data_IF_593333997259
#
_entry.id   IF_593333997259
#
_cell.length_a   1.000
_cell.length_b   1.000
_cell.length_c   1.000
_cell.angle_alpha   90.00
_cell.angle_beta   90.00
_cell.angle_gamma   90.00
#
_symmetry.space_group_name_H-M   'P 1'
#
loop_
_entity.id
_entity.type
_entity.pdbx_description
1 polymer ?
#
# COMPACT_ATOMS: atom_id res chain seq x y z
N UNK A 1 -12.51 -8.31 30.97
CA UNK A 1 -10.66 -9.29 31.21
C UNK A 1 -9.65 -8.44 30.63
N UNK A 2 -8.77 -7.78 31.88
CA UNK A 2 -7.52 -7.56 31.54
C UNK A 2 -6.80 -8.75 31.05
N UNK A 3 -6.29 -7.82 29.56
CA UNK A 3 -4.82 -8.47 29.39
C UNK A 3 -3.64 -8.81 29.88
N UNK A 4 -3.19 -10.15 30.45
CA UNK A 4 -1.86 -9.91 31.42
C UNK A 4 -0.94 -10.07 30.56
N UNK A 5 -0.13 -8.85 31.20
CA UNK A 5 1.35 -7.96 30.18
C UNK A 5 2.27 -8.47 30.97
N UNK A 6 3.21 -8.63 30.71
CA UNK A 6 4.65 -9.14 31.76
C UNK A 6 5.20 -7.61 31.90
N UNK A 7 6.28 -7.68 32.97
CA UNK A 7 7.07 -6.66 33.03
C UNK A 7 7.80 -6.67 31.75
N UNK A 8 8.18 -5.08 31.51
CA UNK A 8 8.63 -4.60 30.74
C UNK A 8 10.44 -4.40 30.72
N UNK A 9 11.21 -4.42 29.79
CA UNK A 9 12.83 -4.09 30.34
C UNK A 9 12.53 -2.56 31.40
N UNK A 10 12.40 -1.85 31.00
CA UNK A 10 11.94 -0.46 31.97
C UNK A 10 11.67 -0.43 33.18
N UNK A 11 10.14 -1.16 33.62
CA UNK A 11 9.82 -2.00 34.50
C UNK A 11 10.98 -2.99 35.49
N UNK A 12 11.62 -3.36 35.10
CA UNK A 12 12.75 -4.39 35.70
C UNK A 12 13.71 -3.58 36.42
N UNK A 13 14.17 -2.14 35.26
CA UNK A 13 15.25 -1.78 35.88
C UNK A 13 14.40 -0.72 36.72
N UNK A 14 13.48 -0.15 36.80
CA UNK A 14 12.96 0.30 37.91
C UNK A 14 13.06 -0.63 39.25
N UNK A 15 12.61 -2.03 39.17
CA UNK A 15 12.33 -2.82 40.12
C UNK A 15 13.74 -3.08 40.88
N UNK A 16 14.81 -3.42 40.21
CA UNK A 16 15.86 -3.58 40.22
C UNK A 16 16.85 -2.33 41.22
N UNK A 17 16.66 -1.09 40.75
CA UNK A 17 16.81 -0.01 41.49
C UNK A 17 16.37 0.49 42.60
N UNK A 18 14.75 0.49 42.80
CA UNK A 18 14.06 0.16 44.16
C UNK A 18 14.45 -1.22 45.09
N UNK A 19 14.39 -2.17 44.43
CA UNK A 19 15.00 -3.12 45.44
C UNK A 19 16.09 -3.07 46.04
N UNK A 20 17.05 -2.63 45.38
CA UNK A 20 18.71 -2.13 45.71
C UNK A 20 18.70 -0.77 46.60
N UNK A 21 18.11 -0.12 46.99
CA UNK A 21 17.42 1.30 47.35
C UNK A 21 16.61 0.72 48.96
N UNK A 22 16.57 -0.56 48.51
CA UNK A 22 15.37 -1.05 50.40
C UNK A 22 14.28 -0.93 50.63
N UNK A 23 13.27 -0.93 49.24
CA UNK A 23 12.04 -0.43 49.07
C UNK A 23 11.63 -1.81 49.52
N UNK A 24 9.97 -1.68 49.89
CA UNK A 24 9.38 -3.19 50.47
C UNK A 24 8.83 -3.59 49.20
N UNK A 25 8.62 -4.73 49.08
CA UNK A 25 7.55 -5.08 48.00
C UNK A 25 6.04 -4.98 47.71
N UNK A 26 5.49 -4.05 48.49
CA UNK A 26 4.33 -3.58 48.68
C UNK A 26 4.15 -1.70 48.02
N UNK A 27 5.89 -1.41 48.18
CA UNK A 27 6.17 0.12 47.84
C UNK A 27 5.83 -0.40 46.66
N UNK A 28 6.92 -0.94 46.08
CA UNK A 28 7.27 -0.91 44.52
C UNK A 28 5.81 -1.88 43.74
N UNK A 29 5.32 -2.65 44.23
CA UNK A 29 3.90 -3.40 43.78
C UNK A 29 3.15 -1.80 43.04
N UNK A 30 3.20 -0.47 44.26
CA UNK A 30 1.91 0.56 44.44
C UNK A 30 2.78 1.32 42.89
N UNK A 31 4.05 1.48 42.85
CA UNK A 31 4.74 2.59 42.17
C UNK A 31 4.51 2.10 41.02
N UNK A 32 4.72 0.92 40.92
CA UNK A 32 4.50 -0.13 39.30
C UNK A 32 3.00 -0.49 38.33
N UNK A 33 2.32 0.06 39.43
CA UNK A 33 1.08 -0.74 39.06
C UNK A 33 0.50 -1.97 38.78
N UNK A 34 1.79 -2.52 39.73
CA UNK A 34 1.59 -4.19 39.27
C UNK A 34 1.16 -4.81 40.13
N UNK A 35 0.61 -6.23 40.71
CA UNK A 35 -0.21 -7.05 41.66
C UNK A 35 1.32 -7.35 42.10
N UNK A 36 1.28 -7.42 43.56
CA UNK A 36 2.27 -7.85 44.94
C UNK A 36 3.16 -8.71 44.48
N UNK A 37 2.13 -9.96 43.88
CA UNK A 37 1.98 -11.51 43.20
C UNK A 37 3.06 -11.52 42.01
N UNK A 38 3.05 -10.40 41.48
CA UNK A 38 3.86 -10.73 40.46
C UNK A 38 5.18 -9.78 40.34
N UNK A 39 5.27 -9.22 41.03
CA UNK A 39 6.72 -8.48 41.44
C UNK A 39 7.15 -9.54 42.65
N UNK A 40 7.00 -10.13 43.67
CA UNK A 40 7.37 -11.91 43.95
C UNK A 40 7.44 -13.07 43.08
N UNK A 41 6.83 -13.07 42.19
CA UNK A 41 7.14 -13.96 41.02
C UNK A 41 8.47 -13.86 40.50
N UNK A 42 8.28 -12.61 39.86
CA UNK A 42 9.78 -12.01 39.17
C UNK A 42 10.87 -12.35 39.94
N UNK A 43 11.11 -11.77 41.55
CA UNK A 43 12.34 -11.55 41.83
C UNK A 43 12.76 -13.42 42.31
N UNK A 44 11.78 -14.07 42.52
CA UNK A 44 12.12 -15.68 42.26
C UNK A 44 12.44 -16.02 41.35
N UNK A 45 11.86 -15.80 40.43
CA UNK A 45 11.93 -16.39 39.35
C UNK A 45 13.30 -16.14 38.36
N UNK A 46 14.17 -14.88 38.92
CA UNK A 46 15.05 -14.50 38.21
C UNK A 46 15.89 -14.24 39.11
N UNK A 47 15.71 -14.49 40.39
CA UNK A 47 16.83 -14.04 41.30
C UNK A 47 18.04 -14.73 40.76
N UNK A 48 19.25 -14.21 41.39
CA UNK A 48 20.77 -14.61 40.74
C UNK A 48 21.39 -15.66 41.47
N UNK A 49 22.41 -16.44 41.15
CA UNK A 49 22.71 -17.58 42.15
C UNK A 49 23.56 -17.23 43.61
N UNK A 50 24.13 -16.13 42.86
CA UNK A 50 24.80 -15.12 44.30
C UNK A 50 23.88 -14.33 45.02
N UNK A 51 22.48 -14.55 45.31
CA UNK A 51 21.68 -13.69 45.78
C UNK A 51 21.30 -12.62 45.15
N UNK A 52 19.92 -12.18 45.17
CA UNK A 52 19.26 -10.57 44.78
C UNK A 52 19.05 -10.95 43.45
N UNK A 53 19.05 -9.65 42.65
CA UNK A 53 18.01 -9.27 41.27
C UNK A 53 19.15 -8.63 40.33
N UNK A 54 18.91 -8.63 39.60
CA UNK A 54 19.88 -7.81 37.88
C UNK A 54 18.79 -7.86 37.50
N UNK A 55 17.96 -6.32 36.84
CA UNK A 55 17.33 -6.64 35.68
C UNK A 55 17.85 -6.84 34.43
N UNK A 56 18.99 -7.16 33.82
CA UNK A 56 20.14 -7.17 32.93
C UNK A 56 19.68 -9.14 32.95
N UNK A 57 20.09 -9.64 33.81
CA UNK A 57 19.67 -11.15 34.32
C UNK A 57 18.42 -11.56 33.80
N UNK A 58 17.83 -10.72 34.19
CA UNK A 58 16.19 -10.92 34.77
C UNK A 58 15.58 -10.69 32.48
N UNK A 59 15.95 -10.07 32.13
CA UNK A 59 15.45 -9.56 30.93
C UNK A 59 15.91 -10.34 29.55
N UNK A 60 17.44 -11.08 30.06
CA UNK A 60 17.93 -12.27 29.32
C UNK A 60 17.33 -13.05 29.47
N UNK A 61 16.97 -13.83 31.02
CA UNK A 61 16.47 -15.28 31.44
C UNK A 61 15.09 -15.23 30.94
N UNK A 62 14.36 -13.84 31.01
CA UNK A 62 12.91 -13.99 30.09
C UNK A 62 12.58 -13.84 28.54
N UNK A 63 13.81 -13.43 27.69
CA UNK A 63 13.86 -13.61 26.38
C UNK A 63 14.18 -15.07 26.06
N UNK A 64 15.47 -15.74 26.46
CA UNK A 64 15.70 -17.03 26.60
C UNK A 64 14.25 -18.07 26.64
N UNK A 65 13.97 -17.69 28.14
CA UNK A 65 12.19 -18.92 27.90
C UNK A 65 11.53 -18.62 26.98
N UNK A 66 11.51 -17.20 26.20
CA UNK A 66 10.64 -17.42 25.25
C UNK A 66 11.15 -17.32 23.94
N UNK A 67 12.70 -17.69 23.40
CA UNK A 67 12.84 -18.45 22.61
C UNK A 67 12.78 -19.73 22.33
N UNK A 68 11.80 -20.18 22.03
CA UNK A 68 11.66 -21.47 21.84
C UNK A 68 11.89 -22.13 20.45
N UNK A 69 11.94 -23.25 20.28
CA UNK A 69 12.72 -23.88 19.09
C UNK A 69 11.19 -24.18 18.35
N UNK A 70 11.56 -24.03 16.92
CA UNK A 70 9.99 -24.10 15.87
C UNK A 70 9.73 -25.46 16.17
N UNK A 71 8.16 -25.89 16.00
CA UNK A 71 7.23 -27.09 16.49
C UNK A 71 8.57 -28.11 15.52
N UNK A 72 8.78 -27.87 13.92
CA UNK A 72 8.86 -28.48 13.05
C UNK A 72 11.05 -28.96 13.02
N UNK A 73 11.23 -28.19 14.06
CA UNK A 73 12.79 -28.59 14.36
C UNK A 73 12.78 -29.76 15.62
N UNK A 74 11.37 -29.45 16.68
CA UNK A 74 11.40 -29.90 17.59
C UNK A 74 11.34 -31.86 17.39
N UNK A 75 10.16 -32.14 16.24
CA UNK A 75 9.68 -32.75 15.22
C UNK A 75 10.51 -33.02 13.51
N UNK A 76 11.67 -34.08 14.20
CA UNK A 76 11.85 -33.95 12.84
C UNK A 76 11.27 -34.59 11.84
N UNK A 77 10.11 -35.61 12.36
CA UNK A 77 9.72 -36.57 11.07
C UNK A 77 8.38 -35.76 10.25
N UNK A 78 8.18 -34.61 11.33
CA UNK A 78 7.19 -33.85 10.63
C UNK A 78 7.79 -32.99 9.90
N UNK A 79 9.12 -32.21 10.33
CA UNK A 79 9.72 -31.40 9.19
C UNK A 79 10.52 -32.02 7.97
N UNK A 80 10.50 -33.03 8.39
CA UNK A 80 11.15 -33.64 6.93
C UNK A 80 9.87 -33.74 5.54
N UNK A 81 8.93 -34.48 6.45
CA UNK A 81 7.17 -34.46 6.05
C UNK A 81 7.00 -33.26 5.13
N UNK A 82 7.45 -31.95 5.70
CA UNK A 82 6.88 -30.92 5.05
C UNK A 82 7.55 -30.46 4.19
N UNK A 83 9.20 -30.31 4.41
CA UNK A 83 10.08 -30.18 3.13
C UNK A 83 9.60 -30.88 2.11
N UNK A 84 9.43 -32.50 2.11
CA UNK A 84 9.45 -33.49 1.35
C UNK A 84 8.07 -32.76 0.31
N UNK A 85 6.92 -32.28 0.88
CA UNK A 85 5.54 -32.04 0.11
C UNK A 85 5.67 -30.97 -0.11
N UNK A 86 6.55 -29.44 0.23
CA UNK A 86 7.14 -28.08 -0.40
C UNK A 86 7.63 -28.85 -1.73
N UNK A 87 8.92 -29.44 -1.85
CA UNK A 87 9.37 -29.89 -2.34
C UNK A 87 8.75 -30.79 -3.75
N UNK A 88 7.63 -31.38 -3.28
CA UNK A 88 6.81 -32.00 -4.94
C UNK A 88 5.87 -31.06 -5.05
N UNK A 89 5.66 -29.43 -4.77
CA UNK A 89 5.32 -28.51 -5.32
C UNK A 89 3.41 -27.92 -4.23
N UNK A 90 3.42 -29.13 -3.11
CA UNK A 90 2.05 -28.36 -2.46
C UNK A 90 2.31 -27.19 -1.77
N UNK A 91 1.36 -26.87 -1.41
CA UNK A 91 1.01 -25.15 -0.55
C UNK A 91 0.93 -25.74 0.67
N UNK A 92 1.26 -24.36 1.51
CA UNK A 92 1.59 -24.72 2.91
C UNK A 92 -0.26 -25.03 3.23
N UNK A 93 -1.33 -24.50 2.79
CA UNK A 93 -2.97 -24.83 3.09
C UNK A 93 -3.15 -26.33 2.55
N UNK A 94 -2.52 -27.03 1.39
CA UNK A 94 -2.77 -27.99 0.88
C UNK A 94 -2.18 -29.46 2.15
N UNK A 95 -0.75 -28.90 2.37
CA UNK A 95 -0.26 -29.85 3.40
C UNK A 95 -1.01 -29.33 4.88
N UNK A 96 -1.37 -28.25 5.86
CA UNK A 96 -2.33 -28.28 6.60
C UNK A 96 -3.50 -28.69 6.34
N UNK A 97 -4.31 -28.89 5.16
CA UNK A 97 -5.51 -29.54 5.11
C UNK A 97 -5.28 -31.40 5.35
N UNK A 98 -4.01 -31.41 4.50
CA UNK A 98 -3.54 -33.05 4.75
C UNK A 98 -3.42 -33.24 5.92
N UNK A 99 -2.94 -33.04 6.53
CA UNK A 99 -2.41 -33.44 8.17
C UNK A 99 -4.09 -33.03 9.44
N UNK A 100 -4.84 -32.30 8.77
CA UNK A 100 -6.35 -31.87 9.57
C UNK A 100 -6.75 -32.98 9.23
N UNK A 101 -7.18 -33.53 8.34
CA UNK A 101 -7.96 -34.44 7.37
C UNK A 101 -7.27 -36.35 8.09
N UNK A 102 -5.97 -36.17 8.70
CA UNK A 102 -5.51 -37.17 9.87
C UNK A 102 -5.51 -38.50 9.10
N UNK A 103 -4.76 -38.00 7.49
CA UNK A 103 -4.05 -38.63 6.48
C UNK A 103 -2.51 -39.37 6.66
N UNK A 104 -2.21 -38.80 7.86
CA UNK A 104 -1.06 -38.99 8.23
C UNK A 104 -0.83 -39.39 10.13
N UNK A 105 -1.64 -40.46 10.42
CA UNK A 105 -2.08 -40.40 11.71
C UNK A 105 -0.58 -40.10 12.66
N UNK A 106 0.16 -40.51 12.56
CA UNK A 106 1.71 -40.36 13.22
C UNK A 106 1.98 -39.08 13.16
N UNK A 107 1.64 -38.38 12.76
CA UNK A 107 2.05 -36.72 12.32
C UNK A 107 1.26 -35.98 12.85
N UNK A 108 1.54 -34.82 13.55
CA UNK A 108 1.18 -33.77 14.36
C UNK A 108 0.25 -32.62 13.57
N UNK A 109 -1.25 -32.97 13.32
CA UNK A 109 -2.05 -31.45 12.40
C UNK A 109 -1.50 -30.21 12.98
N UNK A 110 -0.96 -29.63 11.43
CA UNK A 110 -0.42 -27.94 11.98
C UNK A 110 -1.45 -26.77 10.90
N UNK A 111 -1.56 -25.83 11.27
CA UNK A 111 -1.85 -24.44 10.98
C UNK A 111 -0.84 -24.35 9.64
N UNK A 112 -1.33 -23.27 8.27
CA UNK A 112 -0.78 -22.89 7.34
C UNK A 112 0.23 -22.06 7.41
N UNK A 113 -0.05 -21.23 8.63
CA UNK A 113 0.53 -20.13 9.34
C UNK A 113 2.02 -20.42 10.29
N UNK A 114 1.85 -21.83 10.26
CA UNK A 114 2.74 -22.54 11.28
C UNK A 114 3.85 -22.73 10.87
N UNK A 115 3.48 -23.28 9.17
CA UNK A 115 4.42 -23.77 7.89
C UNK A 115 4.86 -22.58 7.38
N UNK A 116 4.15 -21.59 6.78
CA UNK A 116 4.83 -20.29 6.91
C UNK A 116 5.84 -19.79 7.38
N UNK A 117 5.55 -19.71 8.89
CA UNK A 117 6.96 -19.25 9.89
C UNK A 117 8.07 -20.00 9.62
N UNK A 118 7.78 -21.21 9.76
CA UNK A 118 8.91 -22.20 9.50
C UNK A 118 9.76 -21.46 8.48
N UNK A 119 9.31 -21.69 6.58
CA UNK A 119 9.69 -21.55 5.87
C UNK A 119 10.49 -19.95 5.56
N UNK A 120 10.00 -18.97 6.19
CA UNK A 120 10.72 -17.72 6.60
C UNK A 120 11.63 -17.31 7.34
N UNK A 121 11.53 -18.34 8.47
CA UNK A 121 12.37 -18.51 9.85
C UNK A 121 14.47 -18.29 9.64
N UNK A 122 14.68 -16.76 10.27
CA UNK A 122 16.44 -17.24 9.74
C UNK A 122 16.94 -18.15 9.64
N UNK A 123 17.00 -19.16 10.78
CA UNK A 123 17.21 -20.54 10.54
C UNK A 123 17.36 -21.03 9.37
N UNK A 124 16.17 -20.83 8.52
CA UNK A 124 15.74 -21.49 7.43
C UNK A 124 16.20 -20.96 5.88
N UNK A 125 17.15 -19.99 6.00
CA UNK A 125 17.41 -18.94 4.89
C UNK A 125 18.58 -19.68 4.53
N UNK A 126 19.14 -20.53 4.49
CA UNK A 126 20.39 -21.44 3.74
C UNK A 126 19.68 -22.14 2.74
N UNK A 127 18.52 -23.35 3.44
CA UNK A 127 17.82 -23.73 2.81
C UNK A 127 16.58 -23.44 1.62
N UNK A 128 16.49 -22.07 1.29
CA UNK A 128 15.64 -21.22 0.81
C UNK A 128 14.16 -22.30 0.13
N UNK A 129 13.63 -22.47 1.35
CA UNK A 129 12.35 -23.13 1.16
C UNK A 129 11.37 -22.49 0.68
N UNK A 130 11.39 -20.90 0.60
CA UNK A 130 10.21 -19.88 -0.21
C UNK A 130 10.28 -20.52 -1.85
N UNK A 131 11.61 -21.04 -2.03
CA UNK A 131 11.61 -21.22 -3.73
C UNK A 131 10.53 -22.11 -3.95
N UNK A 132 9.63 -23.27 -3.34
CA UNK A 132 8.76 -24.00 -3.52
C UNK A 132 7.63 -23.50 -3.30
N UNK A 133 7.13 -21.95 -2.43
CA UNK A 133 6.02 -21.56 -2.66
C UNK A 133 5.93 -20.99 -4.02
N UNK A 134 4.14 -21.03 -4.26
CA UNK A 134 3.95 -20.67 -5.54
C UNK A 134 4.52 -19.42 -6.49
N UNK A 135 4.59 -18.66 -5.44
CA UNK A 135 4.83 -16.97 -5.45
C UNK A 135 5.96 -16.53 -4.95
N UNK A 136 7.11 -17.79 -5.01
CA UNK A 136 8.71 -17.57 -4.60
C UNK A 136 8.77 -16.46 -3.98
N UNK A 137 8.57 -15.83 -3.10
CA UNK A 137 8.43 -14.31 -2.17
C UNK A 137 9.81 -14.63 -1.46
N UNK A 138 10.90 -13.98 -1.46
CA UNK A 138 11.97 -14.35 -0.55
C UNK A 138 11.56 -13.74 0.84
N UNK A 139 10.79 -13.10 0.97
CA UNK A 139 10.15 -12.39 2.43
C UNK A 139 8.65 -12.15 2.09
N UNK A 140 8.26 -12.88 3.70
CA UNK A 140 6.53 -13.14 4.13
C UNK A 140 6.25 -11.63 3.96
N UNK A 141 4.96 -11.63 2.94
CA UNK A 141 4.09 -10.30 3.45
C UNK A 141 3.25 -10.45 4.69
N UNK A 142 3.67 -9.57 5.97
CA UNK A 142 2.61 -9.74 7.24
C UNK A 142 0.74 -10.36 6.15
N UNK A 143 0.30 -10.85 7.53
CA UNK A 143 -0.81 -11.35 6.99
C UNK A 143 -2.18 -10.25 7.16
N UNK A 144 -1.74 -9.48 8.08
CA UNK A 144 -2.81 -8.12 8.55
C UNK A 144 -1.24 -7.19 8.31
N UNK A 145 -1.08 -6.56 6.91
CA UNK A 145 -0.67 -5.96 6.47
C UNK A 145 -1.66 -5.00 7.08
N UNK A 146 -1.50 -3.81 8.20
CA UNK A 146 -2.34 -3.11 8.73
C UNK A 146 -2.72 -2.21 6.75
N UNK A 147 -4.51 -2.11 7.43
CA UNK A 147 -4.77 -1.65 5.63
C UNK A 147 -4.05 -0.10 5.65
N UNK A 148 -3.40 -0.23 4.08
CA UNK A 148 -2.51 0.87 4.36
C UNK A 148 -2.92 2.15 4.84
N UNK A 149 -2.64 2.79 5.54
CA UNK A 149 -2.97 3.91 6.76
C UNK A 149 -3.22 4.83 5.27
N UNK A 150 -4.67 5.17 5.37
CA UNK A 150 -5.05 6.32 4.57
C UNK A 150 -4.06 7.39 3.63
N UNK A 151 -3.23 6.84 2.90
CA UNK A 151 -2.16 7.56 2.71
C UNK A 151 -2.33 8.71 1.75
N UNK A 152 -3.67 8.93 1.75
CA UNK A 152 -4.51 9.97 1.12
C UNK A 152 -5.57 10.87 1.88
N UNK A 153 -5.37 11.94 2.56
CA UNK A 153 -6.39 12.61 3.64
C UNK A 153 -7.14 13.16 2.87
N UNK A 154 -8.19 13.38 3.40
CA UNK A 154 -9.83 14.29 3.35
C UNK A 154 -10.01 13.85 1.74
N UNK A 155 -9.97 12.55 1.61
CA UNK A 155 -10.74 12.46 0.29
C UNK A 155 -12.25 12.00 0.04
N UNK A 156 -12.91 12.49 -0.90
CA UNK A 156 -14.46 12.80 -0.95
C UNK A 156 -14.74 11.59 -2.12
N UNK A 157 -15.54 10.83 -2.12
CA UNK A 157 -16.29 9.28 -2.41
C UNK A 157 -16.82 10.05 -4.18
N UNK A 158 -16.25 8.93 -4.67
CA UNK A 158 -17.10 9.24 -6.08
C UNK A 158 -18.40 8.93 -6.27
N UNK A 159 -19.27 8.65 -5.03
CA UNK A 159 -20.73 8.17 -4.89
C UNK A 159 -20.97 9.65 -4.33
N UNK A 160 -20.24 10.82 -4.04
CA UNK A 160 -20.94 12.19 -3.58
C UNK A 160 -20.68 12.52 -4.97
N UNK A 161 -20.45 12.75 -5.76
CA UNK A 161 -19.94 13.07 -7.53
C UNK A 161 -21.33 13.65 -7.52
N UNK A 162 -21.62 14.80 -8.14
CA UNK A 162 -23.05 15.00 -8.88
C UNK A 162 -23.36 14.11 -10.20
N UNK A 163 -24.56 13.99 -10.14
CA UNK A 163 -25.37 13.36 -11.49
C UNK A 163 -24.79 14.32 -12.43
N UNK A 164 -24.72 15.59 -12.75
CA UNK A 164 -23.94 15.91 -13.74
C UNK A 164 -23.01 15.85 -14.43
N UNK A 165 -21.84 15.25 -13.30
CA UNK A 165 -20.26 14.55 -13.53
C UNK A 165 -20.84 13.55 -14.26
N UNK A 166 -21.74 12.32 -14.06
CA UNK A 166 -22.39 11.00 -13.85
C UNK A 166 -22.66 10.86 -15.64
N UNK A 167 -23.57 11.91 -16.37
CA UNK A 167 -23.93 11.82 -17.12
C UNK A 167 -22.95 12.42 -18.34
N UNK A 168 -22.09 12.93 -17.91
CA UNK A 168 -21.17 13.75 -18.65
C UNK A 168 -21.80 14.92 -19.43
N UNK A 169 -22.65 15.81 -18.90
CA UNK A 169 -23.68 17.12 -19.49
C UNK A 169 -23.54 18.29 -19.57
N UNK A 170 -21.72 18.30 -18.58
CA UNK A 170 -21.60 19.62 -18.45
C UNK A 170 -19.84 19.32 -18.50
N UNK A 171 -19.30 20.24 -19.20
CA UNK A 171 -17.80 20.42 -19.50
C UNK A 171 -16.94 20.57 -17.88
N UNK A 172 -15.83 20.39 -17.99
CA UNK A 172 -15.00 20.86 -16.71
C UNK A 172 -14.60 19.67 -15.95
N UNK A 173 -15.34 18.20 -15.97
CA UNK A 173 -15.19 17.20 -15.21
C UNK A 173 -13.76 16.50 -15.69
N UNK A 174 -12.70 16.24 -15.21
CA UNK A 174 -11.46 15.50 -15.50
C UNK A 174 -11.81 13.79 -15.28
N UNK A 175 -10.59 13.22 -15.87
CA UNK A 175 -9.94 11.86 -14.95
C UNK A 175 -9.03 11.86 -14.67
N UNK A 176 -8.22 11.64 -13.84
CA UNK A 176 -6.67 12.03 -13.58
C UNK A 176 -5.95 10.05 -13.80
N UNK A 177 -4.58 9.98 -14.40
CA UNK A 177 -3.95 8.74 -14.35
C UNK A 177 -2.68 9.09 -14.86
N UNK A 178 -2.08 8.17 -14.29
CA UNK A 178 -0.63 7.60 -14.57
C UNK A 178 -0.09 6.68 -16.16
N UNK A 179 -0.18 7.11 -16.84
CA UNK A 179 0.61 6.01 -18.19
C UNK A 179 2.68 5.63 -17.33
N UNK A 180 2.53 4.32 -17.14
CA UNK A 180 4.27 4.28 -16.87
C UNK A 180 4.68 3.43 -18.06
N UNK A 181 5.53 3.92 -18.74
CA UNK A 181 6.26 3.54 -19.94
C UNK A 181 7.43 2.40 -19.18
N UNK A 182 8.53 2.49 -19.97
CA UNK A 182 9.86 2.05 -19.09
C UNK A 182 10.35 2.28 -18.22
N UNK A 183 11.04 2.16 -17.08
CA UNK A 183 11.44 2.62 -15.57
C UNK A 183 10.32 3.19 -15.04
N UNK A 184 10.80 4.00 -14.11
CA UNK A 184 9.87 4.72 -13.27
C UNK A 184 9.03 6.12 -13.84
N UNK A 185 9.82 6.34 -14.98
CA UNK A 185 9.08 8.10 -14.90
C UNK A 185 7.90 7.50 -15.63
N UNK A 186 6.95 8.28 -15.15
CA UNK A 186 5.48 7.98 -15.38
C UNK A 186 5.01 9.43 -16.19
N UNK A 187 4.02 9.10 -17.18
CA UNK A 187 3.26 10.22 -18.07
C UNK A 187 1.90 10.37 -17.17
N UNK A 188 1.71 11.85 -16.61
CA UNK A 188 0.51 12.39 -15.97
C UNK A 188 -0.85 12.71 -17.39
N UNK A 189 -1.61 11.79 -17.06
CA UNK A 189 -2.61 12.31 -18.15
C UNK A 189 -4.12 12.73 -17.74
N UNK A 190 -4.95 13.26 -18.42
CA UNK A 190 -5.77 14.59 -17.57
C UNK A 190 -6.63 14.04 -18.87
N UNK A 191 -7.96 13.57 -18.63
CA UNK A 191 -8.68 13.35 -19.51
C UNK A 191 -9.87 13.78 -19.76
N UNK A 192 -10.97 14.88 -20.25
CA UNK A 192 -12.13 15.76 -19.69
C UNK A 192 -13.01 14.59 -20.44
N UNK A 193 -13.92 14.70 -19.47
CA UNK A 193 -15.11 13.65 -19.49
C UNK A 193 -16.00 13.94 -20.40
N UNK A 194 -16.99 14.50 -20.56
CA UNK A 194 -17.93 15.69 -22.00
C UNK A 194 -16.86 15.49 -23.00
N UNK A 195 -16.20 16.49 -23.29
CA UNK A 195 -15.32 16.46 -25.07
C UNK A 195 -14.31 14.98 -25.07
N UNK A 196 -13.94 14.61 -24.46
CA UNK A 196 -12.57 13.45 -24.44
C UNK A 196 -11.26 13.89 -24.57
N UNK A 197 -11.37 15.42 -24.76
CA UNK A 197 -9.98 16.32 -24.86
C UNK A 197 -9.08 15.55 -22.99
N UNK A 198 -7.74 15.38 -23.78
CA UNK A 198 -6.77 14.62 -23.09
C UNK A 198 -5.46 15.98 -23.44
N UNK A 199 -5.07 15.64 -22.19
CA UNK A 199 -3.91 16.64 -21.95
C UNK A 199 -2.92 15.92 -21.12
N UNK A 200 -1.56 15.82 -21.23
CA UNK A 200 -0.82 15.26 -20.74
C UNK A 200 0.52 15.60 -20.46
N UNK A 201 1.37 15.26 -19.65
CA UNK A 201 2.69 16.13 -19.05
C UNK A 201 3.47 15.03 -18.69
N UNK A 202 4.52 14.67 -18.99
CA UNK A 202 5.99 14.05 -18.29
C UNK A 202 6.59 14.26 -17.06
N UNK A 203 6.70 13.51 -16.22
CA UNK A 203 7.01 13.70 -14.95
C UNK A 203 8.67 12.87 -14.69
N UNK A 204 9.03 13.55 -13.66
CA UNK A 204 10.59 13.04 -13.48
C UNK A 204 10.27 11.61 -12.50
N UNK A 205 9.48 11.61 -11.75
CA UNK A 205 8.76 10.62 -10.76
C UNK A 205 7.66 10.64 -10.55
N UNK A 206 7.33 9.47 -9.36
CA UNK A 206 6.04 9.20 -9.20
C UNK A 206 5.84 9.93 -7.76
N UNK A 207 5.74 11.15 -7.43
CA UNK A 207 6.11 11.56 -6.44
C UNK A 207 4.86 12.56 -6.04
N UNK A 208 3.84 12.54 -4.93
CA UNK A 208 2.90 13.00 -4.83
C UNK A 208 3.20 14.67 -5.22
N UNK A 209 4.20 15.07 -4.46
CA UNK A 209 4.54 16.35 -4.93
C UNK A 209 5.20 17.52 -6.21
N UNK A 210 5.35 16.20 -7.26
CA UNK A 210 5.71 16.71 -8.53
C UNK A 210 4.45 16.00 -9.60
N UNK A 211 3.98 15.30 -8.81
CA UNK A 211 2.13 15.08 -9.44
C UNK A 211 1.21 16.40 -9.42
N UNK A 212 1.56 16.85 -8.13
CA UNK A 212 0.54 17.58 -8.19
C UNK A 212 0.96 19.08 -8.64
N UNK A 213 1.88 19.80 -9.03
CA UNK A 213 2.89 20.48 -9.02
C UNK A 213 2.39 20.50 -11.12
N UNK A 214 2.81 19.43 -11.60
CA UNK A 214 2.22 19.07 -12.99
C UNK A 214 0.95 19.46 -13.27
N UNK A 215 -0.03 19.03 -12.63
CA UNK A 215 -1.36 19.26 -12.10
C UNK A 215 -1.21 20.72 -12.23
N UNK A 216 -1.34 21.47 -11.45
CA UNK A 216 -0.96 22.91 -11.23
C UNK A 216 -0.82 23.70 -12.26
N UNK A 217 0.44 23.21 -13.28
CA UNK A 217 0.93 24.17 -14.09
C UNK A 217 -0.04 23.88 -15.32
N UNK A 218 -0.94 23.09 -15.87
CA UNK A 218 -1.71 22.18 -16.72
C UNK A 218 -2.79 22.81 -16.77
N UNK A 219 -3.49 22.86 -15.44
CA UNK A 219 -4.52 23.91 -15.17
C UNK A 219 -4.32 25.31 -15.16
N UNK A 220 -3.35 25.87 -15.09
CA UNK A 220 -3.09 27.21 -15.19
C UNK A 220 -3.04 27.69 -16.49
N UNK A 221 -3.31 26.95 -17.38
CA UNK A 221 -3.40 26.90 -18.98
C UNK A 221 -4.74 26.93 -19.37
N UNK A 222 -5.80 26.14 -18.51
CA UNK A 222 -6.83 25.86 -19.11
C UNK A 222 -7.56 26.51 -18.67
N UNK A 223 -8.49 26.87 -19.51
CA UNK A 223 -9.99 28.22 -19.24
C UNK A 223 -9.86 27.78 -17.89
N UNK A 224 -10.91 29.11 -17.19
CA UNK A 224 -11.38 28.56 -16.07
C UNK A 224 -12.62 27.84 -16.07
N UNK A 225 -13.13 28.00 -16.88
CA UNK A 225 -14.54 27.21 -16.94
C UNK A 225 -14.59 25.69 -17.15
N UNK A 226 -13.43 25.41 -17.98
CA UNK A 226 -12.95 23.99 -17.57
C UNK A 226 -12.98 23.46 -16.24
N UNK A 227 -12.40 23.74 -15.25
CA UNK A 227 -11.78 23.76 -14.17
C UNK A 227 -12.93 23.70 -12.89
N UNK A 228 -13.64 22.44 -12.89
CA UNK A 228 -14.66 21.96 -11.90
C UNK A 228 -14.05 20.78 -10.86
N UNK A 229 -14.10 19.59 -11.38
CA UNK A 229 -13.39 18.49 -10.71
C UNK A 229 -12.73 17.81 -11.44
N UNK A 230 -11.91 16.83 -10.64
CA UNK A 230 -11.42 15.32 -11.07
C UNK A 230 -11.02 14.54 -10.29
N UNK A 231 -11.40 13.15 -10.82
CA UNK A 231 -11.44 11.91 -10.48
C UNK A 231 -10.38 11.52 -10.37
N UNK A 232 -9.81 10.91 -9.56
CA UNK A 232 -8.67 9.67 -9.28
C UNK A 232 -8.80 8.50 -8.69
N UNK A 233 -7.91 7.32 -9.00
CA UNK A 233 -7.83 6.19 -8.38
C UNK A 233 -6.97 6.62 -7.15
N UNK A 234 -7.05 5.33 -6.41
CA UNK A 234 -6.26 5.37 -4.76
C UNK A 234 -4.79 5.63 -5.18
N UNK A 235 -4.03 6.18 -5.91
CA UNK A 235 -2.93 5.87 -6.03
C UNK A 235 -2.14 7.22 -5.10
N UNK A 236 -1.08 6.76 -4.53
CA UNK A 236 -0.42 7.49 -3.60
C UNK A 236 -0.02 8.78 -4.49
N UNK A 237 0.50 8.79 -5.38
CA UNK A 237 0.77 10.03 -6.46
C UNK A 237 0.02 11.11 -6.72
N UNK A 238 -1.43 10.90 -5.83
CA UNK A 238 -2.23 11.91 -5.46
C UNK A 238 -2.60 12.43 -4.36
N UNK A 239 -1.68 12.27 -3.87
CA UNK A 239 -1.89 12.22 -2.26
C UNK A 239 -1.68 13.73 -1.64
N UNK A 240 -1.60 14.81 -2.56
CA UNK A 240 -1.44 16.12 -2.69
C UNK A 240 -2.65 16.85 -3.23
N UNK A 241 -3.48 16.35 -3.64
CA UNK A 241 -4.70 16.56 -4.55
C UNK A 241 -5.81 18.08 -3.67
N UNK A 242 -5.52 17.95 -2.46
CA UNK A 242 -6.71 18.88 -1.75
C UNK A 242 -5.81 20.35 -2.50
N UNK A 243 -5.01 20.71 -3.25
CA UNK A 243 -4.26 21.91 -3.73
C UNK A 243 -4.81 22.15 -4.64
N UNK A 244 -5.68 21.14 -5.23
CA UNK A 244 -6.25 21.62 -6.49
C UNK A 244 -7.41 22.65 -5.99
N UNK A 245 -8.22 22.03 -5.00
CA UNK A 245 -9.21 22.68 -4.72
C UNK A 245 -8.66 24.02 -3.75
N UNK A 246 -7.19 24.15 -3.80
CA UNK A 246 -7.22 25.40 -3.31
C UNK A 246 -6.38 26.46 -3.71
N UNK A 247 -6.15 26.09 -4.80
CA UNK A 247 -5.02 26.76 -5.63
C UNK A 247 -6.16 26.77 -6.95
N UNK A 248 -7.21 25.96 -7.42
CA UNK A 248 -7.45 25.85 -8.53
C UNK A 248 -9.15 25.86 -8.24
N UNK A 249 -9.65 25.97 -7.42
CA UNK A 249 -11.04 25.87 -7.08
C UNK A 249 -11.79 24.76 -7.78
N UNK A 250 -11.00 23.47 -8.11
CA UNK A 250 -11.54 22.14 -8.46
C UNK A 250 -11.48 20.76 -7.39
N UNK A 251 -13.17 20.64 -6.97
CA UNK A 251 -13.56 19.52 -6.49
C UNK A 251 -12.68 18.04 -6.88
N UNK A 252 -12.14 17.13 -6.07
CA UNK A 252 -11.61 16.15 -6.31
C UNK A 252 -12.44 14.55 -5.83
N UNK A 253 -12.31 13.97 -6.64
CA UNK A 253 -13.29 12.66 -6.10
C UNK A 253 -12.38 11.36 -6.14
N UNK A 254 -12.69 10.48 -5.33
CA UNK A 254 -11.70 9.32 -5.49
C UNK A 254 -12.69 7.99 -5.81
N UNK A 255 -11.94 7.20 -6.86
CA UNK A 255 -12.65 5.48 -7.50
C UNK A 255 -12.64 4.96 -6.14
N UNK A 256 -13.39 3.52 -5.60
CA UNK A 256 -13.50 3.28 -4.88
C UNK A 256 -12.34 2.07 -4.87
N UNK A 257 -11.45 1.50 -4.28
CA UNK A 257 -10.56 0.52 -4.27
C UNK A 257 -10.97 -0.44 -5.64
N UNK A 258 -10.25 -0.89 -6.41
CA UNK A 258 -10.00 -1.96 -7.13
C UNK A 258 -11.32 -1.55 -8.33
N UNK A 259 -11.58 -0.69 -8.51
CA UNK A 259 -12.62 -0.16 -9.23
C UNK A 259 -12.59 0.37 -10.47
N UNK A 260 -11.85 0.04 -11.32
CA UNK A 260 -10.89 1.21 -12.47
C UNK A 260 -11.72 1.43 -13.23
N UNK A 261 -12.86 0.54 -13.60
CA UNK A 261 -14.41 0.81 -14.75
C UNK A 261 -14.67 2.03 -14.24
N UNK A 262 -14.85 2.76 -12.81
CA UNK A 262 -15.21 3.88 -12.62
C UNK A 262 -14.81 5.15 -13.34
N UNK A 263 -13.70 4.74 -14.08
CA UNK A 263 -12.69 5.63 -14.84
C UNK A 263 -12.60 5.13 -16.29
N UNK A 264 -13.42 4.75 -16.84
CA UNK A 264 -13.76 4.36 -18.16
C UNK A 264 -12.81 5.13 -18.88
N UNK A 265 -13.36 6.46 -19.17
CA UNK A 265 -12.84 7.41 -20.21
C UNK A 265 -11.53 7.71 -19.98
N UNK A 266 -11.34 7.73 -19.19
CA UNK A 266 -9.16 7.60 -19.49
C UNK A 266 -8.44 6.33 -19.72
N UNK A 267 -9.63 5.44 -19.08
CA UNK A 267 -8.19 4.17 -19.62
C UNK A 267 -8.40 4.02 -20.92
N UNK A 268 -9.79 4.15 -22.00
CA UNK A 268 -9.49 4.40 -23.30
C UNK A 268 -8.81 5.54 -23.66
N UNK A 269 -8.93 6.38 -23.46
CA UNK A 269 -7.71 7.24 -22.98
C UNK A 269 -6.03 6.91 -23.28
N UNK A 270 -6.00 6.27 -22.54
CA UNK A 270 -4.26 5.80 -21.69
C UNK A 270 -4.50 4.55 -23.19
N UNK A 271 -5.18 3.85 -23.52
CA UNK A 271 -5.25 2.72 -24.65
C UNK A 271 -5.33 3.41 -26.09
N UNK A 272 -5.33 4.40 -26.19
CA UNK A 272 -5.09 4.86 -27.37
C UNK A 272 -3.18 5.89 -27.81
N UNK A 273 -3.14 6.46 -26.62
CA UNK A 273 -1.57 6.84 -26.17
C UNK A 273 -0.86 5.92 -26.21
N UNK A 274 -1.11 4.86 -26.08
CA UNK A 274 -0.87 3.73 -26.02
C UNK A 274 0.11 3.02 -27.33
N UNK A 275 -0.24 3.73 -28.49
CA UNK A 275 0.04 3.36 -29.48
C UNK A 275 1.66 3.96 -29.42
N UNK A 276 1.63 4.95 -29.16
CA UNK A 276 2.88 6.32 -29.44
C UNK A 276 3.52 5.82 -28.05
N UNK A 277 3.16 5.35 -26.62
CA UNK A 277 3.72 5.57 -25.14
C UNK A 277 3.82 3.47 -24.90
N UNK A 278 3.96 2.91 -25.68
CA UNK A 278 4.20 1.30 -25.37
C UNK A 278 4.86 1.12 -24.13
N UNK A 279 4.64 0.10 -23.44
CA UNK A 279 5.28 -0.15 -21.64
C UNK A 279 6.35 -0.15 -22.28
N UNK A 280 7.14 -0.81 -23.04
CA UNK A 280 8.51 -0.85 -23.53
C UNK A 280 9.34 0.39 -23.70
N UNK A 281 8.61 1.60 -24.31
CA UNK A 281 9.49 2.45 -24.48
C UNK A 281 10.17 2.95 -22.95
N UNK A 282 11.85 4.03 -23.06
CA UNK A 282 12.21 4.52 -22.47
C UNK A 282 11.41 6.17 -22.90
N UNK A 283 10.83 6.28 -22.17
CA UNK A 283 10.83 7.75 -21.76
C UNK A 283 11.23 9.18 -21.99
N UNK A 284 12.82 8.33 -21.49
CA UNK A 284 13.29 9.81 -21.76
C UNK A 284 14.08 9.87 -22.89
N UNK A 285 13.74 8.87 -23.81
CA UNK A 285 14.28 9.44 -25.33
C UNK A 285 13.00 9.78 -26.21
N UNK A 286 12.45 10.57 -25.35
CA UNK A 286 10.77 11.07 -25.82
C UNK A 286 10.73 12.33 -24.99
N UNK A 287 10.86 13.64 -26.44
CA UNK A 287 10.48 14.93 -26.00
C UNK A 287 9.59 15.59 -25.34
N UNK A 288 9.04 16.02 -24.58
CA UNK A 288 7.88 17.05 -24.13
C UNK A 288 7.14 17.36 -25.05
N UNK A 289 7.68 18.08 -26.52
CA UNK A 289 7.03 18.35 -27.62
C UNK A 289 6.49 17.00 -28.46
N UNK A 290 7.24 15.91 -28.21
CA UNK A 290 6.95 14.32 -28.96
C UNK A 290 5.34 14.03 -28.40
N UNK A 291 5.63 14.25 -26.67
CA UNK A 291 3.94 14.05 -25.85
C UNK A 291 2.98 14.91 -26.23
N UNK A 292 3.23 16.46 -26.41
CA UNK A 292 2.49 17.30 -27.02
C UNK A 292 1.78 16.89 -28.33
N UNK A 293 2.89 16.34 -29.07
CA UNK A 293 2.37 16.18 -30.71
C UNK A 293 1.19 14.85 -30.77
N UNK A 294 1.36 14.02 -29.96
CA UNK A 294 0.87 12.96 -29.62
C UNK A 294 -0.69 12.95 -29.08
N UNK A 295 -0.72 13.71 -28.15
CA UNK A 295 -1.47 14.25 -27.31
C UNK A 295 -2.57 15.09 -28.28
N UNK A 296 -1.92 15.98 -29.45
CA UNK A 296 -2.57 16.79 -30.02
C UNK A 296 -3.43 15.99 -31.31
N UNK A 297 -2.41 14.95 -31.69
CA UNK A 297 -3.01 14.14 -32.96
C UNK A 297 -4.03 13.71 -32.23
N UNK A 298 -3.94 12.57 -30.99
CA UNK A 298 -5.26 12.39 -30.16
C UNK A 298 -6.63 12.93 -30.36
N UNK A 299 -6.67 14.65 -29.46
CA UNK A 299 -7.32 15.59 -29.79
C UNK A 299 -8.16 16.10 -30.86
N UNK A 300 -7.28 15.60 -32.23
CA UNK A 300 -7.50 16.18 -33.58
C UNK A 300 -8.09 14.80 -33.97
N UNK A 301 -8.32 13.37 -33.61
CA UNK A 301 -8.88 12.33 -34.14
C UNK A 301 -10.30 12.30 -33.60
N UNK A 302 -11.41 12.55 -34.76
CA UNK A 302 -12.93 12.31 -34.46
C UNK A 302 -13.12 11.29 -33.74
N UNK A 303 -14.36 11.12 -32.69
CA UNK A 303 -14.65 10.35 -31.93
C UNK A 303 -15.93 9.80 -32.38
N UNK A 304 -16.37 8.62 -32.49
CA UNK A 304 -17.92 8.05 -32.66
C UNK A 304 -18.67 8.42 -31.66
N UNK A 305 -18.04 8.35 -30.23
CA UNK A 305 -19.17 8.99 -28.84
C UNK A 305 -19.43 10.49 -29.05
N UNK A 306 -18.52 11.30 -29.90
CA UNK A 306 -19.11 12.60 -30.04
C UNK A 306 -19.55 12.93 -31.43
N UNK A 307 -20.14 11.94 -31.73
CA UNK A 307 -21.32 11.91 -33.22
C UNK A 307 -19.82 12.25 -34.63
N UNK A 308 -18.82 11.90 -34.15
CA UNK A 308 -17.32 11.94 -35.57
C UNK A 308 -16.64 13.58 -35.36
N UNK A 309 -17.49 14.22 -34.31
CA UNK A 309 -16.83 15.29 -33.62
C UNK A 309 -15.30 14.85 -33.14
N UNK A 310 -14.40 16.20 -33.42
CA UNK A 310 -13.27 15.69 -32.81
C UNK A 310 -13.19 16.21 -31.28
N UNK A 311 -11.93 16.09 -30.59
CA UNK A 311 -12.29 16.27 -29.08
C UNK A 311 -12.09 18.19 -29.07
N UNK A 312 -11.68 18.50 -29.68
CA UNK A 312 -11.41 20.56 -29.81
C UNK A 312 -12.61 20.99 -30.39
N UNK A 313 -13.15 20.31 -31.51
CA UNK A 313 -14.52 20.72 -32.26
C UNK A 313 -15.18 20.85 -31.23
N UNK A 314 -15.44 19.80 -30.31
CA UNK A 314 -16.55 19.88 -28.80
C UNK A 314 -16.13 20.95 -27.83
N UNK A 315 -15.11 21.27 -27.39
CA UNK A 315 -14.58 22.19 -26.98
C UNK A 315 -15.30 23.66 -27.21
N UNK A 316 -14.34 23.55 -28.67
CA UNK A 316 -14.96 25.20 -29.26
C UNK A 316 -16.37 25.33 -29.29
N UNK A 317 -17.32 24.38 -29.52
CA UNK A 317 -18.53 24.10 -29.58
C UNK A 317 -19.17 24.64 -28.31
N UNK A 318 -18.52 24.39 -26.89
CA UNK A 318 -19.13 24.41 -25.86
C UNK A 318 -18.98 26.16 -24.89
N UNK A 319 -17.72 26.44 -25.20
CA UNK A 319 -16.57 27.26 -24.69
C UNK A 319 -16.91 28.40 -25.56
N UNK A 320 -17.06 28.80 -26.94
CA UNK A 320 -17.18 29.38 -27.89
C UNK A 320 -15.58 29.81 -28.30
N UNK A 321 -15.52 30.95 -29.04
CA UNK A 321 -14.49 31.07 -30.17
C UNK A 321 -13.11 31.25 -29.43
N UNK A 322 -13.28 32.10 -28.17
CA UNK A 322 -12.09 32.57 -27.68
C UNK A 322 -11.54 32.05 -26.33
N UNK A 323 -11.57 30.49 -26.91
CA UNK A 323 -11.50 29.85 -25.33
C UNK A 323 -9.47 29.77 -25.65
N UNK A 324 -8.80 29.70 -24.50
CA UNK A 324 -7.60 29.56 -24.60
C UNK A 324 -7.22 28.54 -23.83
N UNK A 325 -6.59 27.61 -24.72
CA UNK A 325 -5.74 26.84 -24.54
C UNK A 325 -4.47 26.62 -24.87
N UNK A 326 -3.68 27.05 -23.70
CA UNK A 326 -2.00 26.93 -24.30
C UNK A 326 -1.46 25.56 -24.17
N UNK A 327 -1.69 25.06 -25.27
CA UNK A 327 -0.12 23.60 -25.13
C UNK A 327 0.74 24.43 -24.79
N UNK A 328 2.16 23.62 -24.01
CA UNK A 328 3.39 24.36 -23.68
C UNK A 328 4.60 24.21 -25.10
#
# INVERSE_FOLDING_TARGET
>A
MGSYTHLSSEERDQLGLWRTGGRSMDAISRELGRAKSTISRELRRNALPSGGYSPLHADGAYRLRRRREALLERDPNLGRFIRDRLAEGWTPEQISGWLKAGNEPRLRALGCETIYAFIYRAAQKSETLWRYLTRRHKRRRPHHARPARDRIKDRASIHDRPTAVETRGEIGHWEGDLIICKHTRPVLVLHERKSRLTLAARLMGKTAAETISAMLAVFARVDPRLRKSITFDNDTAFAHHALLRTMRDMTTWFCDAYASWQKGGIENANGRLRRWLPRNLDIDQVSDQDIQEIVLTANLTPRKCLGFKTPFQVILAELGKDVQIRFA
#
